data_IF_773146905879
#
_entry.id   IF_773146905879
#
_cell.length_a   1.000
_cell.length_b   1.000
_cell.length_c   1.000
_cell.angle_alpha   90.00
_cell.angle_beta   90.00
_cell.angle_gamma   90.00
#
_symmetry.space_group_name_H-M   'P 1'
#
loop_
_entity.id
_entity.type
_entity.pdbx_description
1 polymer ?
#
# COMPACT_ATOMS: atom_id res chain seq x y z
N UNK A 1 -11.62 22.54 -0.55
CA UNK A 1 -10.58 21.46 -1.65
C UNK A 1 -11.17 21.70 -2.93
N UNK A 2 -12.10 22.20 -3.68
CA UNK A 2 -12.39 22.43 -4.84
C UNK A 2 -11.92 22.94 -5.82
N UNK A 3 -10.74 24.19 -4.87
CA UNK A 3 -9.60 24.73 -5.42
C UNK A 3 -8.22 24.36 -6.02
N UNK A 4 -7.68 23.23 -5.47
CA UNK A 4 -6.68 22.12 -5.72
C UNK A 4 -7.32 20.70 -6.32
N UNK A 5 -8.32 20.86 -6.84
CA UNK A 5 -8.93 19.88 -7.63
C UNK A 5 -9.17 20.33 -9.36
N UNK A 6 -8.39 21.85 -9.70
CA UNK A 6 -8.59 22.42 -10.67
C UNK A 6 -7.63 21.41 -11.53
N UNK A 7 -7.73 21.75 -13.08
CA UNK A 7 -6.53 20.64 -13.25
C UNK A 7 -5.55 21.40 -13.53
N UNK A 8 -5.25 22.68 -13.28
CA UNK A 8 -4.10 24.08 -13.65
C UNK A 8 -3.38 23.40 -11.95
N UNK A 9 -4.10 23.36 -11.05
CA UNK A 9 -3.23 22.86 -9.77
C UNK A 9 -3.26 21.64 -9.32
N UNK A 10 -3.63 20.69 -10.37
CA UNK A 10 -3.57 19.23 -10.04
C UNK A 10 -2.10 18.60 -10.06
N UNK A 11 -1.20 18.94 -10.99
CA UNK A 11 0.01 18.49 -10.96
C UNK A 11 1.14 18.90 -9.64
N UNK A 12 0.67 20.10 -9.30
CA UNK A 12 0.81 20.75 -7.64
C UNK A 12 0.21 19.94 -6.59
N UNK A 13 -0.27 19.70 -6.97
CA UNK A 13 -1.36 18.94 -5.59
C UNK A 13 -0.80 17.18 -5.84
N UNK A 14 -0.44 16.60 -6.98
CA UNK A 14 -0.17 15.99 -6.97
C UNK A 14 1.62 15.13 -6.57
N UNK A 15 2.21 16.57 -6.72
CA UNK A 15 3.96 16.43 -6.21
C UNK A 15 3.89 16.81 -4.86
N UNK A 16 2.92 17.77 -4.20
CA UNK A 16 2.76 17.98 -2.52
C UNK A 16 2.43 16.61 -1.76
N UNK A 17 1.62 15.97 -2.41
CA UNK A 17 0.79 14.63 -1.84
C UNK A 17 2.18 13.26 -1.89
N UNK A 18 2.63 13.78 -3.29
CA UNK A 18 4.05 12.76 -3.10
C UNK A 18 4.92 12.85 -2.38
N UNK A 19 5.22 13.89 -1.98
CA UNK A 19 6.32 14.60 -0.95
C UNK A 19 5.72 14.23 0.25
N UNK A 20 4.73 14.40 0.72
CA UNK A 20 3.70 14.11 1.93
C UNK A 20 3.95 13.02 2.30
N UNK A 21 3.58 11.94 1.47
CA UNK A 21 3.72 10.16 1.42
C UNK A 21 5.36 9.78 1.42
N UNK A 22 6.05 10.65 0.73
CA UNK A 22 7.42 10.13 1.12
C UNK A 22 7.93 10.32 2.53
N UNK A 23 7.30 11.58 2.87
CA UNK A 23 8.06 12.00 4.61
C UNK A 23 7.00 10.60 5.24
N UNK A 24 5.90 10.44 5.43
CA UNK A 24 5.41 9.34 6.21
C UNK A 24 6.36 7.88 6.15
N UNK A 25 6.41 7.43 5.24
CA UNK A 25 7.26 6.45 5.02
C UNK A 25 9.03 6.55 4.88
N UNK A 26 9.48 7.58 4.99
CA UNK A 26 10.79 7.97 5.35
C UNK A 26 10.56 7.52 7.25
N UNK A 27 9.54 8.43 8.13
CA UNK A 27 9.74 8.27 9.43
C UNK A 27 9.09 6.67 9.62
N UNK A 28 8.57 6.49 9.10
CA UNK A 28 8.08 4.81 9.14
C UNK A 28 9.23 3.62 8.98
N UNK A 29 10.61 4.19 8.60
CA UNK A 29 11.67 3.48 8.37
C UNK A 29 11.63 2.86 7.38
N UNK A 30 10.66 2.38 5.93
CA UNK A 30 10.47 2.06 5.31
C UNK A 30 11.90 2.48 3.92
N UNK A 31 12.76 1.18 3.83
CA UNK A 31 13.82 1.30 2.85
C UNK A 31 13.82 0.43 1.80
N UNK A 32 12.51 0.32 1.08
CA UNK A 32 11.97 -0.61 0.36
C UNK A 32 12.62 -0.20 -1.22
N UNK A 33 13.48 -0.53 -2.31
CA UNK A 33 13.95 -0.32 -3.18
C UNK A 33 13.23 -1.10 -4.65
N UNK A 34 12.52 -2.11 -4.49
CA UNK A 34 11.89 -2.66 -5.34
C UNK A 34 10.76 -2.87 -5.83
N UNK A 35 9.72 -3.18 -6.41
CA UNK A 35 8.33 -2.80 -7.39
C UNK A 35 7.76 -2.93 -5.62
N UNK A 36 7.59 -3.15 -4.42
CA UNK A 36 7.30 -2.89 -3.39
C UNK A 36 6.82 -1.38 -2.96
N UNK A 37 8.19 -0.56 -3.76
CA UNK A 37 8.03 0.77 -3.71
C UNK A 37 7.27 1.68 -3.83
N UNK A 38 6.26 1.09 -5.25
CA UNK A 38 5.59 2.19 -5.90
C UNK A 38 3.66 1.49 -5.02
N UNK A 39 3.70 -0.08 -5.00
CA UNK A 39 2.55 -0.64 -3.99
C UNK A 39 3.09 0.24 -2.80
N UNK A 40 3.03 0.47 -1.95
CA UNK A 40 3.25 1.01 -1.01
C UNK A 40 2.99 2.85 -0.52
N UNK A 41 3.40 3.14 -1.61
CA UNK A 41 3.14 4.63 -2.05
C UNK A 41 1.76 4.72 -2.39
N UNK A 42 1.60 4.15 -3.50
CA UNK A 42 0.01 4.17 -4.23
C UNK A 42 -0.78 3.51 -2.97
N UNK A 43 -0.77 2.39 -2.78
CA UNK A 43 -1.39 1.90 -1.01
C UNK A 43 -1.80 3.60 -0.17
N UNK A 44 -0.73 3.58 0.03
CA UNK A 44 -0.39 5.00 1.38
C UNK A 44 -1.78 6.18 0.57
N UNK A 45 -1.14 6.07 -0.26
CA UNK A 45 -1.86 7.50 -1.17
C UNK A 45 -3.50 7.31 -1.30
N UNK A 46 -4.45 5.76 -1.72
CA UNK A 46 -5.11 5.46 -1.50
C UNK A 46 -6.31 5.75 -0.37
N UNK A 47 -4.80 4.84 0.68
CA UNK A 47 -5.29 5.33 1.95
C UNK A 47 -6.09 6.55 2.58
N UNK A 48 -4.93 7.57 2.55
CA UNK A 48 -4.78 8.97 3.05
C UNK A 48 -6.08 9.93 2.01
N UNK A 49 -6.44 9.70 0.77
CA UNK A 49 -7.36 9.86 -0.14
C UNK A 49 -8.89 9.82 0.84
N UNK A 50 -8.79 8.01 0.74
CA UNK A 50 -10.31 7.79 1.29
C UNK A 50 -10.77 8.06 2.39
N UNK A 51 -9.30 8.12 3.36
CA UNK A 51 -9.58 8.93 4.72
C UNK A 51 -9.86 9.85 4.98
N UNK A 52 -9.40 11.27 4.15
CA UNK A 52 -9.48 12.51 3.61
C UNK A 52 -11.14 12.70 3.17
N UNK A 53 -11.42 11.61 2.28
CA UNK A 53 -12.95 12.16 1.86
C UNK A 53 -14.13 11.29 3.19
N UNK A 54 -13.51 10.24 4.15
CA UNK A 54 -14.57 10.24 5.12
C UNK A 54 -14.16 11.20 6.16
N UNK A 55 -13.27 11.75 6.27
CA UNK A 55 -13.08 12.98 7.17
C UNK A 55 -14.10 14.05 6.84
N UNK A 56 -14.02 14.87 5.58
CA UNK A 56 -14.87 15.37 4.98
C UNK A 56 -16.37 15.64 5.95
N UNK A 57 -17.08 14.16 5.40
CA UNK A 57 -17.90 13.83 6.00
C UNK A 57 -18.67 13.49 7.46
N UNK A 58 -17.82 13.07 7.89
CA UNK A 58 -17.57 13.07 9.60
C UNK A 58 -18.05 14.04 10.41
N UNK A 59 -19.25 14.39 10.68
CA UNK A 59 -19.41 15.01 11.98
C UNK A 59 -19.66 14.41 13.31
N UNK A 60 -18.89 13.40 13.61
CA UNK A 60 -19.29 13.00 14.51
C UNK A 60 -17.63 13.51 15.94
N UNK A 61 -18.44 13.64 17.52
CA UNK A 61 -17.22 13.88 18.01
C UNK A 61 -16.11 13.04 18.04
N UNK A 62 -15.02 13.93 18.10
CA UNK A 62 -13.87 13.75 18.04
C UNK A 62 -13.46 12.81 16.50
N UNK A 63 -14.24 13.02 15.90
CA UNK A 63 -13.81 12.19 14.29
C UNK A 63 -13.73 10.57 14.45
N UNK A 64 -14.88 9.89 15.64
CA UNK A 64 -14.87 8.65 15.72
C UNK A 64 -14.93 7.95 14.61
N UNK A 65 -15.84 8.08 13.33
CA UNK A 65 -15.92 7.51 12.22
C UNK A 65 -14.80 7.24 11.35
N UNK A 66 -13.42 8.61 11.52
CA UNK A 66 -12.88 9.03 10.71
C UNK A 66 -11.76 7.70 10.97
N UNK A 67 -11.65 7.64 12.56
CA UNK A 67 -10.25 6.99 12.87
C UNK A 67 -10.54 5.32 13.00
N UNK A 68 -12.01 4.76 13.18
CA UNK A 68 -12.46 3.74 13.06
C UNK A 68 -12.23 2.95 11.20
N UNK A 69 -12.42 4.15 10.64
CA UNK A 69 -12.43 3.47 9.03
C UNK A 69 -10.68 3.60 8.86
N UNK A 70 -9.82 4.43 9.52
CA UNK A 70 -8.52 4.12 9.38
C UNK A 70 -7.94 3.21 9.79
N UNK A 71 -8.31 2.75 11.08
CA UNK A 71 -7.85 1.48 11.46
C UNK A 71 -8.15 0.01 10.88
N UNK A 72 -9.55 -0.41 10.26
CA UNK A 72 -9.44 -0.74 9.60
C UNK A 72 -8.53 -0.74 7.90
N UNK A 73 -8.89 0.52 7.65
CA UNK A 73 -7.68 0.27 6.30
C UNK A 73 -6.48 0.16 6.52
N UNK A 74 -5.96 0.55 7.78
CA UNK A 74 -4.78 -0.22 7.91
C UNK A 74 -4.45 -1.75 8.17
N UNK A 75 -5.46 -2.19 8.62
CA UNK A 75 -5.55 -3.75 8.82
C UNK A 75 -5.69 -4.80 7.44
N UNK A 76 -6.70 -3.91 6.65
CA UNK A 76 -6.61 -4.48 5.15
C UNK A 76 -5.56 -4.59 4.64
N UNK A 77 -4.68 -3.08 4.87
CA UNK A 77 -3.16 -2.86 4.35
C UNK A 77 -2.46 -4.25 4.34
N UNK A 78 -2.08 -4.40 5.94
CA UNK A 78 -1.39 -5.20 6.20
C UNK A 78 -1.73 -7.12 6.34
N UNK A 79 -2.90 -6.79 6.07
CA UNK A 79 -3.45 -8.24 5.40
C UNK A 79 -2.78 -8.76 4.13
N UNK A 80 -2.97 -7.51 3.10
CA UNK A 80 -2.33 -7.22 1.40
C UNK A 80 -0.88 -8.04 1.71
N UNK A 81 -0.49 -7.14 2.49
CA UNK A 81 1.32 -7.44 2.57
C UNK A 81 1.44 -8.52 2.62
N UNK A 82 0.54 -9.36 3.45
CA UNK A 82 0.89 -10.79 4.46
C UNK A 82 0.48 -11.47 3.01
N UNK A 83 -0.42 -11.59 2.49
CA UNK A 83 -0.87 -12.73 1.21
C UNK A 83 -0.11 -12.56 0.30
N UNK A 84 0.52 -11.39 -0.37
CA UNK A 84 1.61 -11.00 -1.82
C UNK A 84 2.61 -12.30 -1.06
N UNK A 85 3.14 -12.15 0.45
CA UNK A 85 4.21 -12.70 0.81
C UNK A 85 3.91 -14.62 0.74
N UNK A 86 2.90 -14.78 1.15
CA UNK A 86 2.68 -15.48 0.83
C UNK A 86 2.54 -16.38 -0.28
N UNK A 87 1.63 -15.90 -1.26
CA UNK A 87 1.66 -16.32 -2.68
C UNK A 87 3.30 -16.46 -2.93
N UNK A 88 3.95 -15.65 -3.16
CA UNK A 88 5.78 -15.49 -2.97
C UNK A 88 6.08 -16.74 -2.70
N UNK A 89 6.18 -16.70 -1.61
CA UNK A 89 6.40 -18.25 -0.84
C UNK A 89 6.07 -19.95 -1.79
N UNK A 90 4.53 -19.44 -2.12
CA UNK A 90 4.27 -20.60 -2.81
C UNK A 90 4.79 -21.07 -3.69
N UNK A 91 5.10 -20.30 -4.22
CA UNK A 91 5.25 -20.13 -5.66
C UNK A 91 6.50 -20.24 -6.09
N UNK A 92 7.60 -19.90 -4.91
CA UNK A 92 9.47 -20.65 -4.98
C UNK A 92 8.99 -21.84 -4.55
N UNK A 93 8.52 -22.30 -3.55
CA UNK A 93 8.34 -23.68 -2.96
C UNK A 93 7.93 -24.30 -4.08
N UNK A 94 6.89 -24.23 -5.19
CA UNK A 94 6.56 -25.09 -6.25
C UNK A 94 7.40 -24.89 -7.13
N UNK A 95 8.48 -24.13 -7.41
CA UNK A 95 9.12 -23.93 -8.52
C UNK A 95 10.44 -24.91 -7.82
N UNK A 96 10.70 -24.93 -6.62
CA UNK A 96 11.91 -25.84 -6.03
C UNK A 96 11.27 -27.38 -6.05
N UNK A 97 10.75 -27.60 -5.79
CA UNK A 97 9.51 -29.21 -5.81
C UNK A 97 10.12 -29.43 -7.15
N UNK A 98 9.57 -28.41 -8.29
CA UNK A 98 9.23 -29.29 -9.97
C UNK A 98 10.53 -29.06 -9.98
N UNK A 99 11.76 -28.80 -9.89
CA UNK A 99 13.05 -28.81 -10.62
C UNK A 99 13.81 -29.60 -9.62
N UNK A 100 13.43 -30.11 -8.34
CA UNK A 100 14.15 -31.25 -7.54
C UNK A 100 13.26 -31.98 -8.06
N UNK A 101 11.91 -32.48 -8.49
CA UNK A 101 11.68 -33.95 -8.95
C UNK A 101 12.24 -33.97 -10.47
N UNK A 102 12.27 -33.28 -11.02
CA UNK A 102 12.91 -33.62 -12.67
C UNK A 102 14.52 -33.69 -12.42
N UNK A 103 15.31 -33.11 -11.54
CA UNK A 103 16.35 -33.51 -11.26
C UNK A 103 16.90 -34.97 -11.18
N UNK A 104 16.03 -35.02 -9.84
CA UNK A 104 16.07 -36.72 -9.51
C UNK A 104 15.43 -37.86 -10.40
N UNK A 105 14.98 -37.19 -11.65
CA UNK A 105 14.34 -38.40 -12.39
C UNK A 105 15.36 -37.93 -13.81
N UNK A 106 15.93 -37.23 -14.13
CA UNK A 106 17.27 -37.13 -15.09
C UNK A 106 18.53 -37.98 -14.92
N UNK A 107 18.77 -37.75 -13.49
CA UNK A 107 19.93 -38.76 -12.63
C UNK A 107 19.75 -40.37 -12.46
N UNK A 108 18.29 -40.79 -12.84
CA UNK A 108 18.22 -42.11 -12.75
C UNK A 108 18.72 -42.11 -14.36
#
# INVERSE_FOLDING_TARGET
>A
MGKMALPTNAPIAFANLGELLNIIWYYAGDRSVDMSWYTKRLALATLYQSTELVFVQDHTPEFTQTTEFLDRRIKHFAAFDSCTAQISQAASTAKDVAVSGFATLKNM
#
